data_IF_273526051919
#
_entry.id   IF_273526051919
#
_cell.length_a   1.000
_cell.length_b   1.000
_cell.length_c   1.000
_cell.angle_alpha   90.00
_cell.angle_beta   90.00
_cell.angle_gamma   90.00
#
_symmetry.space_group_name_H-M   'P 1'
#
loop_
_entity.id
_entity.type
_entity.pdbx_description
1 polymer ?
#
# COMPACT_ATOMS: atom_id res chain seq x y z
N UNK A 1 -25.71 -1.54 -14.99
CA UNK A 1 -26.29 -0.11 -15.31
C UNK A 1 -27.20 -0.73 -16.56
N UNK A 2 -26.59 -1.10 -17.66
CA UNK A 2 -27.98 -1.08 -18.62
C UNK A 2 -29.14 -2.68 -18.30
N UNK A 3 -28.47 -3.65 -17.25
CA UNK A 3 -29.41 -4.55 -16.46
C UNK A 3 -29.95 -3.96 -15.94
N UNK A 4 -29.63 -2.76 -14.74
CA UNK A 4 -30.68 -2.24 -13.78
C UNK A 4 -31.82 -1.21 -14.22
N UNK A 5 -31.16 -0.88 -15.22
CA UNK A 5 -32.45 -0.02 -16.26
C UNK A 5 -33.68 -0.91 -16.81
N UNK A 6 -32.95 -1.94 -17.19
CA UNK A 6 -34.46 -3.43 -18.05
C UNK A 6 -35.03 -3.65 -16.54
N UNK A 7 -34.56 -3.88 -15.30
CA UNK A 7 -35.04 -4.51 -14.21
C UNK A 7 -35.50 -3.02 -13.72
N UNK A 8 -35.43 -2.27 -13.46
CA UNK A 8 -36.20 -0.82 -13.20
C UNK A 8 -37.65 -0.43 -14.24
N UNK A 9 -37.25 -0.68 -15.45
CA UNK A 9 -38.16 -0.36 -16.48
C UNK A 9 -39.40 -1.95 -16.36
N UNK A 10 -39.06 -2.94 -15.82
CA UNK A 10 -39.71 -4.12 -15.60
C UNK A 10 -40.78 -4.08 -14.37
N UNK A 11 -40.03 -3.20 -13.19
CA UNK A 11 -40.44 -3.12 -11.95
C UNK A 11 -41.08 -1.94 -12.38
N UNK A 12 -41.57 -0.69 -13.36
CA UNK A 12 -42.07 0.42 -13.29
C UNK A 12 -41.51 1.62 -12.19
N UNK A 13 -40.63 1.41 -11.53
CA UNK A 13 -39.41 2.15 -10.76
C UNK A 13 -39.19 3.37 -11.81
N UNK A 14 -40.19 4.49 -12.06
CA UNK A 14 -39.96 5.65 -12.78
C UNK A 14 -39.16 6.02 -12.45
N UNK A 15 -38.96 6.42 -11.47
CA UNK A 15 -37.52 7.77 -10.59
C UNK A 15 -35.98 6.66 -11.01
N UNK A 16 -35.81 5.81 -10.83
CA UNK A 16 -35.02 4.79 -11.04
C UNK A 16 -34.68 4.44 -12.12
N UNK A 17 -35.49 4.56 -13.44
CA UNK A 17 -35.53 4.22 -14.71
C UNK A 17 -34.90 5.62 -15.24
N UNK A 18 -35.16 6.59 -14.95
CA UNK A 18 -34.81 8.48 -15.23
C UNK A 18 -33.33 7.80 -14.98
N UNK A 19 -32.67 8.30 -13.70
CA UNK A 19 -31.91 8.09 -13.13
C UNK A 19 -30.90 7.16 -13.78
N UNK A 20 -31.44 5.70 -13.98
CA UNK A 20 -30.17 5.14 -14.72
C UNK A 20 -30.27 5.49 -16.28
N UNK A 21 -31.22 6.14 -17.23
CA UNK A 21 -31.01 6.53 -18.50
C UNK A 21 -29.84 7.21 -18.15
N UNK A 22 -29.66 8.85 -17.72
CA UNK A 22 -29.04 10.00 -16.93
C UNK A 22 -27.91 9.26 -17.12
N UNK A 23 -27.36 8.32 -16.41
CA UNK A 23 -26.33 8.00 -16.34
C UNK A 23 -25.48 7.18 -17.27
N UNK A 24 -26.12 6.66 -18.21
CA UNK A 24 -25.66 5.26 -19.02
C UNK A 24 -25.75 6.81 -20.01
N UNK A 25 -26.07 7.80 -20.55
CA UNK A 25 -26.09 9.18 -21.24
C UNK A 25 -24.69 9.81 -20.67
N UNK A 26 -24.58 9.81 -19.52
CA UNK A 26 -23.24 10.64 -18.97
C UNK A 26 -22.38 9.66 -18.86
N UNK A 27 -22.38 7.92 -19.10
CA UNK A 27 -20.76 7.34 -19.15
C UNK A 27 -20.53 7.35 -20.47
N UNK A 28 -21.60 7.30 -21.44
CA UNK A 28 -21.25 7.37 -22.76
C UNK A 28 -19.77 8.76 -23.39
N UNK A 29 -20.36 9.65 -22.64
CA UNK A 29 -19.82 10.68 -23.06
C UNK A 29 -18.67 10.83 -22.48
N UNK A 30 -17.97 10.11 -21.51
CA UNK A 30 -16.97 9.53 -20.34
C UNK A 30 -16.22 8.93 -21.12
N UNK A 31 -16.00 8.54 -22.10
CA UNK A 31 -14.75 7.34 -22.01
C UNK A 31 -13.77 7.86 -22.42
N UNK A 32 -12.93 8.55 -21.28
CA UNK A 32 -11.51 8.76 -21.91
C UNK A 32 -10.46 7.57 -22.38
N UNK A 33 -10.20 8.21 -23.70
CA UNK A 33 -9.21 7.52 -24.53
C UNK A 33 -7.95 7.33 -24.08
N UNK A 34 -7.65 7.61 -22.61
CA UNK A 34 -6.05 7.41 -22.31
C UNK A 34 -5.81 7.13 -20.79
N UNK A 35 -5.37 6.42 -20.42
CA UNK A 35 -4.53 5.81 -18.96
C UNK A 35 -3.63 7.14 -18.70
N UNK A 36 -3.32 7.68 -18.04
CA UNK A 36 -1.64 8.65 -18.09
C UNK A 36 -1.37 7.89 -16.32
N UNK A 37 0.17 7.59 -16.87
CA UNK A 37 0.79 7.22 -14.96
C UNK A 37 1.91 7.74 -15.51
N UNK A 38 2.14 9.05 -14.50
CA UNK A 38 3.25 9.60 -13.98
C UNK A 38 4.32 8.38 -13.78
N UNK A 39 5.39 8.95 -14.37
CA UNK A 39 6.70 8.24 -14.39
C UNK A 39 7.34 9.27 -13.27
N UNK A 40 7.97 9.06 -11.69
CA UNK A 40 8.61 9.98 -11.24
C UNK A 40 10.69 9.30 -10.96
N UNK A 41 11.15 10.42 -11.02
CA UNK A 41 12.35 10.32 -10.79
C UNK A 41 13.27 11.33 -9.80
N UNK A 42 12.04 11.97 -8.88
CA UNK A 42 12.80 12.17 -7.67
C UNK A 42 11.62 12.19 -6.50
N UNK A 43 12.29 11.92 -5.32
CA UNK A 43 11.13 12.07 -3.99
C UNK A 43 10.84 13.26 -3.79
N UNK A 44 11.36 14.21 -4.16
CA UNK A 44 10.34 15.47 -4.19
C UNK A 44 8.96 15.70 -5.03
N UNK A 45 9.13 15.08 -6.22
CA UNK A 45 7.81 14.89 -7.30
C UNK A 45 7.18 13.71 -6.71
N UNK A 46 7.11 12.88 -5.88
CA UNK A 46 6.59 11.61 -4.98
C UNK A 46 5.68 12.69 -4.45
N UNK A 47 6.59 13.37 -3.38
CA UNK A 47 5.91 13.82 -2.53
C UNK A 47 4.84 15.27 -3.15
N UNK A 48 5.07 15.61 -4.40
CA UNK A 48 4.02 16.80 -4.68
C UNK A 48 3.25 16.04 -5.24
N UNK A 49 2.98 15.19 -5.75
CA UNK A 49 2.12 14.18 -6.62
C UNK A 49 0.94 13.46 -5.40
N UNK A 50 1.47 12.84 -4.34
CA UNK A 50 0.79 12.69 -3.49
C UNK A 50 0.09 13.50 -2.29
N UNK A 51 0.38 14.64 -2.09
CA UNK A 51 -0.05 16.01 -1.57
C UNK A 51 -0.68 16.36 -2.38
N UNK A 52 -0.85 16.71 -3.67
CA UNK A 52 -1.34 17.55 -4.81
C UNK A 52 -2.91 16.91 -4.70
N UNK A 53 -3.08 15.69 -5.38
CA UNK A 53 -4.37 14.44 -5.47
C UNK A 53 -5.57 14.39 -4.09
N UNK A 54 -6.55 14.47 -4.40
CA UNK A 54 -7.46 14.39 -3.65
C UNK A 54 -7.91 12.86 -4.07
N UNK A 55 -7.37 12.32 -4.88
CA UNK A 55 -7.44 10.79 -5.03
C UNK A 55 -6.34 9.57 -4.16
N UNK A 56 -6.97 8.29 -3.86
CA UNK A 56 -6.24 7.65 -3.21
C UNK A 56 -4.99 7.75 -4.58
N UNK A 57 -3.51 7.13 -3.97
CA UNK A 57 -2.65 6.82 -4.64
C UNK A 57 -2.35 5.28 -4.59
N UNK A 58 -1.97 4.88 -5.97
CA UNK A 58 -0.69 3.48 -5.57
C UNK A 58 0.25 3.82 -6.29
N UNK A 59 1.36 3.22 -6.07
CA UNK A 59 2.84 3.81 -6.61
C UNK A 59 3.26 2.18 -6.71
N UNK A 60 4.02 1.76 -7.43
CA UNK A 60 4.61 1.16 -8.28
C UNK A 60 5.91 1.39 -8.29
N UNK A 61 7.31 0.37 -7.34
CA UNK A 61 8.29 1.03 -7.25
C UNK A 61 8.50 -0.61 -8.01
N UNK A 62 9.60 -0.64 -9.40
CA UNK A 62 10.25 -1.28 -10.19
C UNK A 62 11.63 -1.05 -10.06
N UNK A 63 12.80 -1.85 -9.78
CA UNK A 63 14.09 -1.48 -9.85
C UNK A 63 14.74 -2.89 -10.55
N UNK A 64 14.27 -2.98 -12.03
CA UNK A 64 15.06 -3.37 -12.89
C UNK A 64 16.46 -3.92 -12.98
N UNK A 65 17.35 -3.09 -12.03
CA UNK A 65 18.85 -3.27 -12.49
C UNK A 65 19.07 -3.50 -10.56
N UNK A 66 17.95 -4.29 -10.06
CA UNK A 66 18.61 -4.93 -8.84
C UNK A 66 19.28 -6.29 -9.12
N UNK A 67 20.24 -7.16 -8.66
CA UNK A 67 20.75 -8.10 -9.17
C UNK A 67 20.57 -9.42 -8.25
N UNK A 68 19.16 -8.72 -7.33
CA UNK A 68 18.81 -9.89 -7.09
C UNK A 68 17.43 -10.80 -7.43
N UNK A 69 16.77 -10.23 -8.53
CA UNK A 69 15.63 -10.98 -8.88
C UNK A 69 16.39 -11.84 -10.44
N UNK A 70 17.98 -11.11 -10.70
CA UNK A 70 18.27 -11.67 -12.04
C UNK A 70 18.51 -13.13 -12.35
N UNK A 71 18.62 -13.98 -10.92
CA UNK A 71 19.18 -15.43 -10.74
C UNK A 71 18.45 -16.30 -11.31
N UNK A 72 17.16 -16.10 -11.87
CA UNK A 72 16.34 -17.25 -12.98
C UNK A 72 15.57 -16.75 -13.40
N UNK A 73 15.22 -17.27 -14.73
CA UNK A 73 14.24 -16.75 -15.58
C UNK A 73 12.66 -16.60 -14.68
N UNK A 74 12.37 -17.63 -14.00
CA UNK A 74 10.80 -17.97 -13.11
C UNK A 74 11.18 -16.24 -12.52
N UNK A 75 12.32 -15.84 -11.48
CA UNK A 75 12.26 -14.35 -11.57
C UNK A 75 11.72 -12.98 -12.33
N UNK A 76 11.92 -13.63 -13.86
CA UNK A 76 11.61 -12.45 -14.87
C UNK A 76 10.42 -12.42 -14.94
N UNK A 77 9.63 -13.72 -15.42
CA UNK A 77 8.67 -14.08 -15.37
C UNK A 77 7.97 -13.31 -14.63
N UNK A 78 8.29 -13.59 -12.86
CA UNK A 78 7.26 -13.16 -12.06
C UNK A 78 7.18 -11.24 -11.62
N UNK A 79 8.46 -10.73 -12.47
CA UNK A 79 8.49 -9.59 -12.40
C UNK A 79 7.43 -9.23 -13.24
N UNK A 80 7.30 -9.59 -14.87
CA UNK A 80 6.56 -9.00 -15.71
C UNK A 80 5.07 -9.09 -15.68
N UNK A 81 4.66 -10.45 -14.79
CA UNK A 81 3.08 -10.81 -14.12
C UNK A 81 2.96 -8.77 -13.44
N UNK A 82 3.96 -8.74 -12.10
CA UNK A 82 3.51 -7.88 -11.54
C UNK A 82 3.73 -6.41 -12.32
N UNK A 83 4.51 -6.46 -13.03
CA UNK A 83 4.01 -5.24 -14.07
C UNK A 83 2.90 -5.33 -15.03
N UNK A 84 2.21 -6.38 -15.33
CA UNK A 84 0.95 -6.38 -16.24
C UNK A 84 -0.27 -6.47 -15.19
N UNK A 85 -0.44 -6.78 -13.65
CA UNK A 85 -1.00 -6.64 -12.82
C UNK A 85 -1.14 -5.23 -12.52
N UNK A 86 -0.70 -4.20 -12.63
CA UNK A 86 0.11 -2.98 -12.57
C UNK A 86 -0.76 -2.13 -13.88
N UNK A 87 -0.42 -2.62 -14.57
CA UNK A 87 -1.10 -1.87 -15.88
C UNK A 87 -2.50 -2.31 -15.87
N UNK A 88 -3.27 -3.71 -15.74
CA UNK A 88 -4.78 -3.79 -15.31
C UNK A 88 -4.98 -3.16 -14.51
N UNK A 89 -4.50 -2.78 -13.09
CA UNK A 89 -5.64 -2.05 -12.36
C UNK A 89 -5.84 -0.67 -12.67
N UNK A 90 -4.34 -0.27 -12.94
CA UNK A 90 -4.64 1.22 -13.75
C UNK A 90 -5.55 1.62 -14.29
N UNK A 91 -6.02 0.60 -15.57
CA UNK A 91 -6.73 0.73 -16.51
C UNK A 91 -8.28 0.58 -15.83
N UNK A 92 -7.83 -0.44 -15.03
CA UNK A 92 -9.35 -0.57 -14.12
C UNK A 92 -9.71 0.60 -13.11
N UNK A 93 -9.13 1.54 -12.49
CA UNK A 93 -9.39 1.98 -11.25
C UNK A 93 -8.83 3.86 -12.03
N UNK A 94 -8.00 3.97 -13.12
CA UNK A 94 -7.11 5.09 -13.12
C UNK A 94 -8.25 6.55 -12.70
N UNK A 95 -9.65 6.45 -12.86
CA UNK A 95 -10.53 7.16 -13.34
C UNK A 95 -10.69 7.66 -11.20
N UNK A 96 -10.08 7.01 -10.28
CA UNK A 96 -10.44 6.79 -8.96
C UNK A 96 -9.28 6.78 -8.40
N UNK A 97 -8.00 6.12 -8.64
CA UNK A 97 -6.91 5.76 -7.89
C UNK A 97 -5.83 6.95 -8.90
N UNK A 98 -4.92 7.35 -8.18
CA UNK A 98 -3.97 7.82 -9.03
C UNK A 98 -2.79 6.82 -8.67
N UNK A 99 -2.50 6.27 -10.54
CA UNK A 99 -1.41 5.56 -10.17
C UNK A 99 0.04 6.31 -10.56
N UNK A 100 1.13 5.97 -9.83
CA UNK A 100 2.56 6.38 -10.50
C UNK A 100 3.24 4.62 -10.43
N UNK A 101 4.25 5.21 -11.14
CA UNK A 101 5.54 4.64 -11.66
C UNK A 101 6.43 5.24 -10.58
N UNK A 102 7.35 4.66 -10.22
CA UNK A 102 8.72 4.99 -9.11
C UNK A 102 9.92 4.19 -10.14
N UNK A 103 10.50 5.28 -10.73
CA UNK A 103 12.26 4.53 -10.86
C UNK A 103 13.46 5.05 -10.18
N UNK A 104 13.11 5.52 -9.35
CA UNK A 104 14.10 6.36 -8.29
C UNK A 104 14.78 4.95 -7.60
N UNK A 105 16.25 4.60 -8.30
CA UNK A 105 16.63 3.09 -7.54
C UNK A 105 17.18 2.90 -6.05
N UNK A 106 16.35 1.72 -5.73
CA UNK A 106 16.10 1.38 -4.38
C UNK A 106 17.09 0.77 -4.16
N UNK A 107 17.20 0.07 -2.73
CA UNK A 107 17.63 -1.52 -2.50
C UNK A 107 16.58 -2.75 -2.88
N UNK A 108 15.29 -1.94 -3.05
CA UNK A 108 13.73 -3.40 -2.97
C UNK A 108 14.02 -3.37 -4.58
N UNK A 109 13.79 -5.26 -5.09
CA UNK A 109 13.27 -5.55 -6.04
C UNK A 109 12.00 -4.24 -7.19
N UNK A 110 11.25 -4.98 -6.07
CA UNK A 110 10.29 -4.13 -6.34
C UNK A 110 8.95 -4.21 -5.51
N UNK A 111 8.38 -2.17 -5.14
CA UNK A 111 7.80 -2.30 -3.99
C UNK A 111 6.10 -1.54 -4.63
N UNK A 112 5.07 -2.39 -3.58
CA UNK A 112 3.63 -1.41 -4.22
C UNK A 112 3.31 -0.84 -3.04
N UNK A 113 3.49 0.57 -2.90
CA UNK A 113 2.83 1.32 -2.13
C UNK A 113 1.51 2.44 -2.25
N UNK A 114 1.02 2.03 -0.70
CA UNK A 114 -0.39 2.68 -0.95
C UNK A 114 -0.68 3.97 -0.29
N UNK A 115 -1.00 5.17 -0.77
CA UNK A 115 -1.59 5.88 0.35
C UNK A 115 -3.31 6.67 -0.01
N UNK A 116 -3.71 6.59 1.47
CA UNK A 116 -5.27 7.61 1.48
C UNK A 116 -4.83 8.77 2.07
N UNK A 117 -5.40 9.62 1.44
CA UNK A 117 -5.24 11.35 2.05
C UNK A 117 -3.70 12.10 2.36
N UNK A 118 -3.14 11.80 1.44
CA UNK A 118 -1.47 12.25 1.22
C UNK A 118 -0.99 11.45 2.24
N UNK A 119 -1.30 10.04 3.10
CA UNK A 119 -0.45 9.24 4.07
C UNK A 119 -0.22 7.82 3.64
N UNK A 120 0.86 7.06 3.64
CA UNK A 120 1.00 5.84 3.49
C UNK A 120 0.18 5.09 4.48
N UNK A 121 -0.40 4.19 4.34
CA UNK A 121 -1.28 3.32 4.61
C UNK A 121 -1.29 2.17 4.54
N UNK A 122 -0.45 0.76 3.88
CA UNK A 122 0.11 -0.09 3.69
C UNK A 122 1.69 -0.25 2.40
N UNK A 123 1.86 -1.09 2.47
CA UNK A 123 3.27 -1.39 1.35
C UNK A 123 2.80 -2.87 0.96
N UNK A 124 3.47 -2.93 0.23
CA UNK A 124 3.78 -4.74 -0.16
C UNK A 124 5.31 -4.80 -0.78
N UNK A 125 5.77 -5.37 -0.47
CA UNK A 125 6.76 -5.11 -0.99
C UNK A 125 7.69 -7.05 -1.74
N UNK A 126 7.98 -7.16 -2.63
CA UNK A 126 8.70 -8.38 -3.48
C UNK A 126 9.86 -8.84 -1.96
N UNK A 127 9.53 -10.33 -1.98
CA UNK A 127 10.18 -11.21 -0.91
C UNK A 127 11.12 -12.17 -1.95
N UNK A 128 12.59 -12.10 -1.49
CA UNK A 128 13.60 -12.86 -2.32
C UNK A 128 13.98 -14.60 -1.38
N UNK A 129 13.68 -15.15 -1.88
CA UNK A 129 13.80 -16.20 -0.85
C UNK A 129 14.75 -17.47 -1.49
N UNK A 130 16.03 -17.80 -0.83
CA UNK A 130 17.00 -18.53 -0.57
C UNK A 130 16.84 -19.54 -0.44
N UNK A 131 16.98 -20.99 -1.44
CA UNK A 131 16.90 -22.32 -1.23
C UNK A 131 17.64 -23.00 -0.94
N UNK A 132 19.07 -22.92 -0.97
CA UNK A 132 19.86 -23.51 -0.38
C UNK A 132 21.04 -22.80 -0.54
N UNK A 133 22.04 -23.04 0.85
CA UNK A 133 23.27 -22.52 1.09
C UNK A 133 24.23 -22.47 -0.19
N UNK A 134 24.10 -24.02 -0.86
CA UNK A 134 25.12 -24.47 -1.87
C UNK A 134 25.15 -24.14 -3.14
N UNK A 135 23.83 -23.97 -3.41
CA UNK A 135 23.09 -23.20 -5.21
C UNK A 135 22.91 -21.53 -4.61
N UNK A 136 23.26 -20.49 -5.28
CA UNK A 136 22.54 -19.36 -4.73
C UNK A 136 21.62 -19.15 -5.86
N UNK A 137 20.28 -20.29 -5.70
CA UNK A 137 19.23 -20.31 -6.15
C UNK A 137 17.99 -18.87 -5.32
N UNK A 138 18.12 -17.23 -5.71
CA UNK A 138 17.22 -16.79 -4.86
C UNK A 138 16.09 -16.79 -5.89
N UNK A 139 14.63 -17.13 -5.67
CA UNK A 139 13.84 -16.77 -6.41
C UNK A 139 12.91 -15.76 -5.90
N UNK A 140 12.36 -14.56 -6.77
CA UNK A 140 11.32 -13.72 -5.99
C UNK A 140 10.23 -13.92 -6.55
N UNK A 141 9.41 -13.77 -5.28
CA UNK A 141 7.85 -13.64 -4.63
C UNK A 141 7.38 -12.72 -4.76
N UNK A 142 6.09 -12.53 -5.20
CA UNK A 142 5.27 -11.48 -5.49
C UNK A 142 4.00 -11.53 -4.78
N UNK A 143 3.33 -11.06 -3.42
CA UNK A 143 2.20 -11.82 -3.11
C UNK A 143 0.75 -11.13 -3.81
N UNK A 144 0.74 -11.45 -5.00
CA UNK A 144 -0.33 -11.27 -5.57
C UNK A 144 -1.80 -10.83 -5.15
N UNK A 145 -2.29 -11.70 -4.68
CA UNK A 145 -3.56 -11.53 -4.08
C UNK A 145 -3.63 -10.62 -2.42
N UNK A 146 -2.49 -10.37 -1.32
CA UNK A 146 -2.57 -9.20 -0.88
C UNK A 146 -2.13 -7.73 -2.11
N UNK A 147 -1.90 -7.84 -3.01
CA UNK A 147 -1.42 -6.71 -3.86
C UNK A 147 -3.03 -6.11 -4.23
N UNK A 148 -3.89 -7.00 -4.66
CA UNK A 148 -4.81 -7.20 -5.03
C UNK A 148 -6.06 -6.49 -4.19
N UNK A 149 -5.51 -7.00 -2.92
CA UNK A 149 -6.76 -6.89 -1.90
C UNK A 149 -6.38 -5.36 -1.15
N UNK A 150 -4.75 -5.17 -1.34
CA UNK A 150 -4.42 -3.70 -0.55
C UNK A 150 -5.17 -2.72 -1.88
N UNK A 151 -5.25 -2.87 -3.01
CA UNK A 151 -5.67 -1.94 -4.21
C UNK A 151 -6.98 -1.50 -4.21
N UNK A 152 -7.71 -2.87 -3.52
CA UNK A 152 -8.99 -2.58 -3.37
C UNK A 152 -9.21 -1.88 -2.11
N UNK A 153 -8.81 -2.12 -0.92
CA UNK A 153 -8.94 -1.41 0.27
C UNK A 153 -8.54 -0.27 0.02
N UNK A 154 -7.43 0.44 -0.84
CA UNK A 154 -7.53 1.85 -0.84
C UNK A 154 -8.86 2.92 -1.41
N UNK A 155 -9.68 2.13 -2.36
CA UNK A 155 -10.51 3.35 -2.89
C UNK A 155 -11.84 2.83 -1.71
N UNK A 156 -11.31 2.92 -0.27
CA UNK A 156 -12.21 3.05 1.14
C UNK A 156 -11.81 4.61 1.09
N UNK A 157 -10.39 5.25 0.76
CA UNK A 157 -10.35 7.11 0.47
C UNK A 157 -10.47 7.47 -0.28
N UNK A 158 -11.76 7.09 -1.45
CA UNK A 158 -12.34 7.69 -2.32
C UNK A 158 -13.48 8.65 -1.70
N UNK A 159 -13.11 9.94 -2.10
CA UNK A 159 -14.25 10.66 -1.72
C UNK A 159 -13.68 11.65 -0.08
N UNK A 160 -13.71 13.18 -0.40
CA UNK A 160 -13.10 13.95 0.51
C UNK A 160 -14.37 14.21 1.37
N UNK A 161 -14.74 13.60 2.59
CA UNK A 161 -15.46 14.18 3.36
C UNK A 161 -14.50 14.42 4.99
N UNK A 162 -13.41 14.94 4.66
CA UNK A 162 -12.62 15.48 5.66
C UNK A 162 -11.49 14.08 6.27
N UNK A 163 -10.72 13.72 7.23
CA UNK A 163 -10.35 12.84 7.75
C UNK A 163 -11.23 12.11 8.28
N UNK A 164 -12.01 10.72 8.18
CA UNK A 164 -12.73 9.87 9.05
C UNK A 164 -12.05 9.52 10.15
N UNK A 165 -11.92 10.11 10.99
CA UNK A 165 -10.92 9.55 11.96
C UNK A 165 -11.31 7.91 12.62
N UNK A 166 -12.26 7.47 12.40
CA UNK A 166 -13.31 6.57 12.50
C UNK A 166 -11.81 5.18 11.21
N UNK A 167 -12.70 6.07 10.61
CA UNK A 167 -11.70 4.73 9.41
C UNK A 167 -10.11 4.47 9.88
N UNK A 168 -9.20 5.75 9.97
CA UNK A 168 -8.28 5.58 10.27
C UNK A 168 -8.23 5.35 11.66
N UNK A 169 -8.49 5.05 12.59
CA UNK A 169 -8.24 4.00 13.65
C UNK A 169 -8.82 2.56 13.45
N UNK A 170 -9.86 2.10 12.08
CA UNK A 170 -9.76 1.09 12.32
C UNK A 170 -9.25 0.71 11.25
N UNK A 171 -8.05 1.07 10.40
CA UNK A 171 -7.18 0.20 9.21
C UNK A 171 -5.59 0.98 10.11
N UNK A 172 -5.45 1.48 10.91
CA UNK A 172 -4.11 1.66 11.37
C UNK A 172 -3.87 0.99 12.33
N UNK A 173 -4.25 -0.49 12.45
CA UNK A 173 -4.04 -1.30 13.76
C UNK A 173 -3.87 -2.71 13.15
N UNK A 174 -3.07 -3.24 12.09
CA UNK A 174 -2.75 -4.56 11.36
C UNK A 174 -1.10 -4.67 11.55
N UNK A 175 -0.53 -4.26 12.59
CA UNK A 175 1.13 -4.62 12.75
C UNK A 175 1.67 -4.28 13.54
N UNK A 176 1.25 -4.61 15.23
CA UNK A 176 1.88 -4.09 16.32
C UNK A 176 1.27 -5.31 17.33
N UNK A 177 1.64 -6.75 16.88
CA UNK A 177 1.57 -7.46 18.22
C UNK A 177 2.72 -7.11 19.75
N UNK A 178 2.36 -6.27 20.44
CA UNK A 178 3.01 -5.84 21.20
C UNK A 178 1.67 -6.29 22.52
N UNK A 179 1.53 -7.88 22.84
CA UNK A 179 1.09 -8.60 24.08
C UNK A 179 2.18 -8.02 25.28
N UNK A 180 2.23 -7.04 25.65
CA UNK A 180 2.07 -7.09 27.23
C UNK A 180 1.02 -5.58 27.42
N UNK A 181 0.49 -6.21 28.90
CA UNK A 181 -0.70 -5.35 29.29
C UNK A 181 -0.23 -4.38 30.28
N UNK A 182 -1.09 -2.48 30.38
CA UNK A 182 -0.85 -1.51 31.14
C UNK A 182 -0.47 -2.12 32.66
N UNK A 183 0.26 -1.67 32.65
CA UNK A 183 0.26 -1.87 34.59
C UNK A 183 0.49 -0.23 34.98
N UNK A 184 -0.48 0.34 35.38
CA UNK A 184 -0.60 1.44 36.31
C UNK A 184 -0.58 1.98 37.57
N UNK A 185 0.61 2.31 38.02
CA UNK A 185 1.06 2.96 39.59
C UNK A 185 0.29 2.17 40.87
N UNK A 186 0.82 2.40 41.77
CA UNK A 186 0.55 2.93 42.93
C UNK A 186 1.64 2.50 43.55
N UNK A 187 1.88 3.70 44.79
CA UNK A 187 3.31 4.09 45.22
C UNK A 187 3.86 3.21 46.15
N UNK A 188 5.20 3.69 46.89
CA UNK A 188 5.59 3.70 48.26
C UNK A 188 6.81 4.28 47.85
N UNK A 189 7.44 5.84 49.20
CA UNK A 189 8.24 6.34 49.37
C UNK A 189 9.47 5.14 50.27
N UNK A 190 11.10 5.72 49.51
CA UNK A 190 11.74 5.37 51.03
C UNK A 190 13.01 5.71 50.13
N UNK A 191 13.83 6.85 50.40
CA UNK A 191 15.14 7.27 51.21
C UNK A 191 16.02 6.73 50.64
N UNK A 192 17.06 7.26 49.76
CA UNK A 192 18.49 7.75 50.60
C UNK A 192 20.05 8.50 49.57
N UNK A 193 19.82 9.67 49.63
CA UNK A 193 20.75 9.88 48.58
C UNK A 193 22.35 9.42 49.54
N UNK A 194 23.15 8.98 48.65
CA UNK A 194 24.57 8.20 49.56
C UNK A 194 25.41 8.13 48.38
N UNK A 195 26.61 9.33 48.00
CA UNK A 195 27.89 9.40 47.89
C UNK A 195 28.66 8.36 46.98
N UNK A 196 29.21 8.24 45.89
CA UNK A 196 30.37 8.21 45.54
C UNK A 196 31.54 7.22 45.92
N UNK A 197 32.06 6.87 44.64
CA UNK A 197 33.29 5.86 44.64
C UNK A 197 33.93 5.22 46.16
N UNK A 198 34.36 4.21 45.25
CA UNK A 198 35.60 3.66 46.08
C UNK A 198 35.55 2.47 45.45
N UNK A 199 36.71 1.66 44.74
CA UNK A 199 37.11 -0.05 45.48
C UNK A 199 36.71 -0.76 43.80
N UNK A 200 37.22 -1.15 42.88
CA UNK A 200 38.86 -1.71 42.98
C UNK A 200 39.45 -2.99 43.70
N UNK A 201 39.58 -3.93 43.34
CA UNK A 201 40.30 -4.94 43.59
C UNK A 201 39.48 -6.04 44.97
N UNK A 202 38.44 -7.35 44.49
CA UNK A 202 38.73 -8.72 44.54
C UNK A 202 38.48 -9.32 44.31
N UNK A 203 38.77 -10.15 42.75
CA UNK A 203 38.48 -11.51 42.53
C UNK A 203 40.10 -12.65 42.88
N UNK A 204 39.48 -13.42 44.40
CA UNK A 204 39.99 -14.40 43.87
C UNK A 204 38.88 -15.46 45.05
N UNK A 205 38.90 -16.51 44.75
CA UNK A 205 38.62 -18.41 45.90
C UNK A 205 36.91 -18.46 45.84
N UNK A 206 36.33 -19.41 45.27
CA UNK A 206 37.28 -20.89 45.24
C UNK A 206 37.02 -21.47 44.00
#
# INVERSE_FOLDING_TARGET
MAELLAEAKYYCITELAQSCEQALLRKEREAEPICRIPLITSPKEEQLLINSTTKPVVKLLVNRHNNKYSYTSTSDDNLLKNIELFDKMSLRFGRRVLFIKDVIGSSEICCWTFYGHGRKVAEVCCHSIVYATDKKHTKVEFPEARIYEETLNILLYEHRNGPDQELMQATSSRGAVSGAPPCTSDEEEGERSGLARLRSNKQNIN
#
